data_IF_728335954246
#
_entry.id   IF_728335954246
#
_cell.length_a   1.000
_cell.length_b   1.000
_cell.length_c   1.000
_cell.angle_alpha   90.00
_cell.angle_beta   90.00
_cell.angle_gamma   90.00
#
_symmetry.space_group_name_H-M   'P 1'
#
loop_
_entity.id
_entity.type
_entity.pdbx_description
1 polymer ?
#
# COMPACT_ATOMS: atom_id res chain seq x y z
N UNK A 1 22.10 3.93 75.70
CA UNK A 1 22.98 3.25 74.53
C UNK A 1 21.82 1.67 74.71
N UNK A 2 21.12 1.52 73.59
CA UNK A 2 20.39 0.75 73.19
C UNK A 2 20.06 0.22 71.54
N UNK A 3 20.61 -0.82 71.81
CA UNK A 3 21.39 -1.74 70.67
C UNK A 3 20.08 -1.95 69.47
N UNK A 4 21.05 -1.27 68.30
CA UNK A 4 20.40 -1.43 66.98
C UNK A 4 20.50 -2.90 66.72
N UNK A 5 19.22 -3.37 66.25
CA UNK A 5 19.19 -4.88 65.37
C UNK A 5 19.16 -4.14 64.04
N UNK A 6 20.71 -4.65 63.60
CA UNK A 6 20.26 -4.04 62.01
C UNK A 6 19.97 -4.94 61.12
N UNK A 7 18.44 -4.18 60.77
CA UNK A 7 17.91 -4.90 59.26
C UNK A 7 19.11 -4.86 58.58
N UNK A 8 19.64 -6.22 57.92
CA UNK A 8 20.82 -5.82 56.98
C UNK A 8 19.78 -5.61 55.44
N UNK A 9 20.16 -4.27 55.02
CA UNK A 9 19.22 -4.06 53.49
C UNK A 9 20.05 -4.99 52.65
N UNK A 10 19.27 -6.40 52.10
CA UNK A 10 19.47 -7.08 50.90
C UNK A 10 19.23 -5.70 49.95
N UNK A 11 20.85 -5.60 49.54
CA UNK A 11 21.25 -4.99 47.95
C UNK A 11 20.78 -6.34 46.63
N UNK A 12 20.81 -6.18 45.71
CA UNK A 12 21.80 -6.99 44.64
C UNK A 12 20.39 -7.54 43.92
N UNK A 13 20.62 -8.70 43.06
CA UNK A 13 19.48 -9.11 42.43
C UNK A 13 18.93 -10.38 43.29
N UNK A 14 17.00 -9.79 44.08
CA UNK A 14 16.73 -10.92 45.06
C UNK A 14 15.75 -11.10 44.10
N UNK A 15 15.51 -12.78 44.65
CA UNK A 15 14.41 -13.51 44.08
C UNK A 15 13.18 -13.25 44.89
N UNK A 16 12.07 -12.69 44.48
CA UNK A 16 10.89 -12.34 44.86
C UNK A 16 10.11 -13.57 45.70
N UNK A 17 10.36 -14.66 45.31
CA UNK A 17 9.76 -15.89 45.77
C UNK A 17 10.26 -15.61 46.89
N UNK A 18 11.55 -16.59 47.15
CA UNK A 18 12.51 -16.48 48.53
C UNK A 18 13.39 -15.50 49.07
N UNK A 19 13.30 -14.28 48.66
CA UNK A 19 13.82 -13.47 49.21
C UNK A 19 15.65 -13.92 49.20
N UNK A 20 15.79 -14.90 48.35
CA UNK A 20 17.81 -15.30 48.14
C UNK A 20 18.23 -14.27 47.49
N UNK A 21 19.57 -13.48 47.85
CA UNK A 21 20.31 -12.72 46.86
C UNK A 21 21.29 -13.55 45.91
N UNK A 22 21.42 -12.57 44.96
CA UNK A 22 22.13 -13.20 43.92
C UNK A 22 23.21 -12.39 43.30
N UNK A 23 24.43 -12.70 43.29
CA UNK A 23 25.23 -11.47 42.70
C UNK A 23 25.42 -11.19 41.61
N UNK A 24 24.53 -11.83 40.45
CA UNK A 24 24.47 -11.84 38.97
C UNK A 24 22.95 -11.96 38.16
N UNK A 25 22.57 -11.37 37.08
CA UNK A 25 21.22 -11.68 36.90
C UNK A 25 21.14 -13.18 35.99
N UNK A 26 21.80 -14.08 35.83
CA UNK A 26 22.02 -14.91 34.98
C UNK A 26 22.10 -15.88 36.10
N UNK A 27 22.63 -15.38 37.64
CA UNK A 27 22.49 -16.74 38.27
C UNK A 27 20.83 -17.02 39.08
N UNK A 28 20.54 -15.35 39.20
CA UNK A 28 19.25 -15.39 39.70
C UNK A 28 18.00 -15.94 38.70
N UNK A 29 18.87 -15.59 37.41
CA UNK A 29 17.32 -16.50 36.17
C UNK A 29 17.20 -17.97 36.58
N UNK A 30 18.96 -19.03 36.62
CA UNK A 30 19.06 -19.92 36.45
C UNK A 30 18.25 -20.64 38.04
N UNK A 31 18.45 -19.38 39.01
CA UNK A 31 18.16 -20.33 40.59
C UNK A 31 16.26 -19.97 39.99
N UNK A 32 15.70 -18.90 39.14
CA UNK A 32 14.36 -19.02 39.17
C UNK A 32 13.59 -19.65 38.02
N UNK A 33 14.51 -20.13 36.92
CA UNK A 33 14.18 -21.20 36.25
C UNK A 33 14.13 -23.21 36.73
N UNK A 34 14.96 -23.32 37.80
CA UNK A 34 15.33 -24.22 38.38
C UNK A 34 14.42 -24.88 39.69
N UNK A 35 14.35 -23.63 40.44
CA UNK A 35 13.37 -23.81 41.69
C UNK A 35 11.89 -23.44 42.09
N UNK A 36 11.98 -22.69 41.13
CA UNK A 36 10.14 -21.46 41.04
C UNK A 36 9.59 -22.22 39.33
N UNK A 37 10.05 -22.87 38.59
CA UNK A 37 9.76 -23.22 37.28
C UNK A 37 8.27 -23.73 37.11
N UNK A 38 7.36 -24.32 38.45
CA UNK A 38 6.31 -25.02 38.60
C UNK A 38 4.83 -24.15 38.67
N UNK A 39 5.47 -22.32 38.97
CA UNK A 39 4.34 -21.64 39.15
C UNK A 39 4.62 -20.30 37.74
N UNK A 40 4.50 -20.99 36.54
CA UNK A 40 3.48 -19.82 35.94
C UNK A 40 3.70 -19.88 34.11
N UNK A 41 2.89 -20.57 33.56
CA UNK A 41 2.93 -20.58 32.01
C UNK A 41 2.80 -19.69 31.38
N UNK A 42 2.68 -18.44 31.71
CA UNK A 42 2.81 -17.27 31.87
C UNK A 42 4.32 -16.00 31.10
N UNK A 43 5.65 -17.04 31.47
CA UNK A 43 6.72 -16.80 30.60
C UNK A 43 7.28 -17.50 29.63
N UNK A 44 6.86 -18.98 29.30
CA UNK A 44 6.76 -19.22 28.34
C UNK A 44 6.22 -18.42 26.91
N UNK A 45 5.19 -17.56 27.37
CA UNK A 45 3.94 -16.93 26.33
C UNK A 45 4.87 -15.35 25.98
N UNK A 46 5.68 -14.94 27.26
CA UNK A 46 6.72 -13.53 27.24
C UNK A 46 8.08 -14.33 26.50
N UNK A 47 8.64 -15.46 26.67
CA UNK A 47 9.68 -15.75 26.37
C UNK A 47 10.18 -15.63 24.14
N UNK A 48 8.43 -15.55 23.77
CA UNK A 48 8.37 -15.81 22.52
C UNK A 48 8.33 -13.70 22.20
N UNK A 49 8.19 -13.19 22.82
CA UNK A 49 8.32 -11.66 22.91
C UNK A 49 9.70 -10.58 23.09
N UNK A 50 10.70 -11.53 23.76
CA UNK A 50 12.01 -11.04 23.80
C UNK A 50 12.90 -11.03 22.33
N UNK A 51 12.36 -11.22 21.12
CA UNK A 51 12.82 -12.09 20.42
C UNK A 51 14.05 -10.86 19.53
N UNK A 52 13.65 -9.71 19.74
CA UNK A 52 14.41 -8.90 18.60
C UNK A 52 14.63 -7.34 18.88
N UNK A 53 13.68 -6.86 19.95
CA UNK A 53 14.25 -5.28 20.61
C UNK A 53 15.02 -4.93 21.82
N UNK A 54 16.26 -5.55 21.90
CA UNK A 54 16.50 -5.53 23.33
C UNK A 54 17.75 -4.58 23.20
N UNK A 55 17.72 -3.58 22.90
CA UNK A 55 19.08 -2.43 22.50
C UNK A 55 18.74 -1.28 23.28
N UNK A 56 17.83 -0.95 23.15
CA UNK A 56 17.22 0.88 23.52
C UNK A 56 16.33 1.06 24.24
N UNK A 57 15.81 0.54 25.00
CA UNK A 57 14.47 0.70 25.81
C UNK A 57 15.10 0.85 27.90
N UNK A 58 16.04 0.35 27.64
CA UNK A 58 17.01 -0.58 29.10
C UNK A 58 18.13 0.36 29.25
N UNK A 59 18.58 1.51 28.57
CA UNK A 59 19.50 2.79 29.06
C UNK A 59 19.05 4.16 28.90
N UNK A 60 18.01 4.46 29.41
CA UNK A 60 17.78 5.85 30.15
C UNK A 60 18.00 5.57 31.27
N UNK A 61 18.81 6.45 31.79
CA UNK A 61 19.32 7.04 32.94
C UNK A 61 18.05 7.57 34.15
N UNK A 62 17.87 7.34 35.02
CA UNK A 62 17.14 7.53 35.84
C UNK A 62 18.03 8.38 36.84
N UNK A 63 17.85 9.80 36.45
CA UNK A 63 18.60 10.85 37.26
C UNK A 63 18.08 11.03 38.53
N UNK A 64 18.12 10.62 39.68
CA UNK A 64 17.57 11.39 41.08
C UNK A 64 16.36 12.30 41.17
N UNK A 65 15.43 11.75 41.95
CA UNK A 65 14.03 12.39 42.09
C UNK A 65 14.08 11.97 43.76
N UNK A 66 14.72 13.00 44.68
CA UNK A 66 14.59 12.95 46.19
C UNK A 66 13.04 13.00 46.87
N UNK A 67 12.56 12.17 47.78
CA UNK A 67 11.43 12.15 48.30
C UNK A 67 10.87 13.22 49.59
N UNK A 68 10.44 14.71 48.65
CA UNK A 68 9.37 15.43 49.86
C UNK A 68 8.25 14.76 50.30
N UNK A 69 8.27 14.86 51.80
CA UNK A 69 7.01 14.16 52.12
C UNK A 69 6.13 15.04 52.63
N UNK A 70 4.80 14.08 52.06
CA UNK A 70 3.19 15.22 52.45
C UNK A 70 2.59 14.41 52.47
N UNK A 71 2.24 14.35 53.62
CA UNK A 71 0.63 13.71 54.50
C UNK A 71 -0.78 13.29 52.97
N UNK A 72 -0.76 12.03 52.95
CA UNK A 72 -2.18 11.45 52.69
C UNK A 72 -3.52 12.26 51.99
N UNK A 73 -3.66 11.97 50.85
CA UNK A 73 -4.92 12.24 50.26
C UNK A 73 -4.95 10.83 49.29
N UNK A 74 -6.09 9.78 49.74
CA UNK A 74 -5.96 8.74 48.82
C UNK A 74 -6.33 8.95 47.44
N UNK A 75 -5.54 9.75 46.50
CA UNK A 75 -5.61 9.85 45.07
C UNK A 75 -5.49 8.01 44.51
N UNK A 76 -6.76 8.10 44.21
CA UNK A 76 -7.02 7.00 43.32
C UNK A 76 -6.66 6.83 42.11
N UNK A 77 -5.63 5.52 41.90
CA UNK A 77 -4.96 5.53 40.58
C UNK A 77 -5.32 5.05 39.80
N UNK A 78 -6.42 5.97 39.01
CA UNK A 78 -7.03 5.31 37.51
C UNK A 78 -6.05 5.04 36.83
N UNK A 79 -6.45 4.50 35.65
CA UNK A 79 -5.68 4.36 34.55
C UNK A 79 -5.27 5.76 33.66
N UNK A 80 -6.49 6.21 33.75
CA UNK A 80 -6.03 7.90 33.74
C UNK A 80 -5.05 8.67 33.92
N UNK A 81 -4.28 8.45 35.02
CA UNK A 81 -2.97 8.92 35.63
C UNK A 81 -1.51 8.65 34.26
N UNK A 82 -1.88 7.19 33.61
CA UNK A 82 -1.05 7.38 32.16
C UNK A 82 -1.48 8.16 31.32
N UNK A 83 -2.60 8.20 30.78
CA UNK A 83 -3.48 8.97 29.64
C UNK A 83 -3.18 10.22 29.59
N UNK A 84 -3.83 10.95 31.27
CA UNK A 84 -3.54 12.21 31.38
C UNK A 84 -2.09 12.62 31.60
N UNK A 85 -1.50 11.67 31.85
CA UNK A 85 0.19 12.45 32.33
C UNK A 85 1.32 12.19 30.43
N UNK A 86 0.81 11.60 29.41
CA UNK A 86 1.29 11.32 28.15
C UNK A 86 1.04 12.90 27.90
N UNK A 87 2.14 13.72 27.38
CA UNK A 87 2.30 14.71 26.48
C UNK A 87 1.32 14.84 25.42
N UNK A 88 0.26 15.50 24.96
CA UNK A 88 -0.15 15.87 23.88
C UNK A 88 0.78 15.72 22.81
N UNK A 89 1.26 14.77 22.38
CA UNK A 89 2.30 15.41 21.22
C UNK A 89 1.27 15.80 20.03
N UNK A 90 1.88 17.21 20.32
CA UNK A 90 1.73 18.10 19.19
C UNK A 90 2.23 17.30 17.81
N UNK A 91 0.90 17.26 16.38
CA UNK A 91 1.54 17.27 15.49
C UNK A 91 2.50 17.90 15.31
N UNK A 92 3.39 17.12 14.78
CA UNK A 92 4.61 18.25 14.25
C UNK A 92 4.47 19.20 13.01
N UNK A 93 5.90 19.65 12.58
CA UNK A 93 5.25 20.06 11.33
C UNK A 93 4.82 19.11 10.10
N UNK A 94 3.78 19.59 9.68
CA UNK A 94 3.30 18.52 8.29
C UNK A 94 3.70 19.56 7.16
N UNK A 95 4.24 18.88 5.91
CA UNK A 95 4.80 19.42 4.50
C UNK A 95 3.94 18.16 3.86
N UNK A 96 2.81 18.93 2.84
CA UNK A 96 2.61 18.12 1.90
C UNK A 96 2.65 18.88 0.18
N UNK A 97 3.10 17.65 -0.56
CA UNK A 97 3.37 18.05 -1.89
C UNK A 97 1.82 17.56 -2.57
N UNK A 98 1.20 17.28 -2.26
CA UNK A 98 0.26 16.27 -2.54
C UNK A 98 -0.35 17.62 -4.22
N UNK A 99 -0.49 18.48 -4.25
CA UNK A 99 -1.14 19.39 -5.16
C UNK A 99 0.29 19.57 -6.07
N UNK A 100 1.12 19.73 -5.91
CA UNK A 100 2.09 20.17 -6.88
C UNK A 100 2.60 18.33 -7.70
N UNK A 101 2.08 17.38 -7.06
CA UNK A 101 2.12 15.79 -7.44
C UNK A 101 0.96 15.75 -8.33
N UNK A 102 -0.41 16.40 -7.96
CA UNK A 102 -1.72 16.05 -8.52
C UNK A 102 -1.47 17.21 -9.77
N UNK A 103 -0.82 18.53 -9.82
CA UNK A 103 -0.52 19.06 -11.03
C UNK A 103 0.05 19.20 -12.06
N UNK A 104 1.87 18.23 -11.96
CA UNK A 104 2.33 17.11 -12.64
C UNK A 104 1.64 15.85 -13.03
N UNK A 105 1.52 15.19 -12.46
CA UNK A 105 0.74 14.13 -12.91
C UNK A 105 -0.66 14.85 -13.90
N UNK A 106 -1.37 15.33 -13.50
CA UNK A 106 -2.53 15.96 -14.26
C UNK A 106 -2.13 16.81 -15.90
N UNK A 107 -1.08 17.31 -15.59
CA UNK A 107 -0.25 17.98 -17.10
C UNK A 107 0.27 16.90 -18.35
N UNK A 108 0.98 15.65 -17.48
CA UNK A 108 1.23 14.58 -18.17
C UNK A 108 -0.02 13.40 -18.18
N UNK A 109 -0.81 13.68 -17.81
CA UNK A 109 -1.91 12.85 -18.19
C UNK A 109 -2.76 13.19 -19.23
N UNK A 110 -2.64 14.63 -19.23
CA UNK A 110 -3.43 15.22 -20.19
C UNK A 110 -2.97 15.16 -21.60
N UNK A 111 -1.64 15.41 -21.74
CA UNK A 111 -0.94 15.12 -23.23
C UNK A 111 -0.60 13.61 -23.77
N UNK A 112 -1.10 12.70 -22.43
CA UNK A 112 -0.97 11.47 -23.39
C UNK A 112 -2.89 11.30 -23.55
N UNK A 113 -3.25 11.29 -22.82
CA UNK A 113 -4.94 11.22 -22.94
C UNK A 113 -5.78 12.08 -24.15
N UNK A 114 -4.95 13.22 -24.51
CA UNK A 114 -5.35 13.88 -25.66
C UNK A 114 -4.90 12.85 -27.02
N UNK A 115 -3.47 12.98 -26.82
CA UNK A 115 -3.19 11.92 -28.17
C UNK A 115 -4.11 10.68 -28.13
N UNK A 116 -4.38 10.09 -26.97
CA UNK A 116 -4.56 8.43 -27.25
C UNK A 116 -6.28 8.64 -27.94
N UNK A 117 -6.68 9.72 -27.09
CA UNK A 117 -8.47 10.18 -27.70
C UNK A 117 -8.40 10.59 -28.71
N UNK A 118 -7.42 11.10 -29.58
CA UNK A 118 -7.40 12.03 -30.74
C UNK A 118 -7.13 10.45 -31.54
N UNK A 119 -6.87 9.32 -31.65
CA UNK A 119 -5.87 7.94 -32.05
C UNK A 119 -7.50 7.06 -32.14
N UNK A 120 -8.52 6.86 -31.17
CA UNK A 120 -9.56 6.42 -30.30
C UNK A 120 -10.83 6.82 -31.61
N UNK A 121 -10.79 8.56 -31.57
CA UNK A 121 -11.30 9.24 -32.91
C UNK A 121 -11.32 9.22 -33.77
N UNK A 122 -9.90 8.98 -34.54
CA UNK A 122 -9.82 8.20 -35.80
C UNK A 122 -10.01 6.90 -36.08
N UNK A 123 -10.06 6.44 -35.17
CA UNK A 123 -9.94 4.69 -35.41
C UNK A 123 -11.37 4.58 -35.45
N UNK A 124 -12.37 4.89 -34.78
CA UNK A 124 -14.17 5.61 -34.45
C UNK A 124 -14.11 5.46 -36.66
N UNK A 125 -13.80 6.64 -36.91
CA UNK A 125 -14.31 7.05 -38.12
C UNK A 125 -13.55 6.61 -39.23
N UNK A 126 -12.25 5.50 -38.92
CA UNK A 126 -11.64 5.07 -40.30
C UNK A 126 -12.86 3.49 -39.97
N UNK A 127 -13.36 2.56 -38.44
CA UNK A 127 -14.22 1.90 -38.93
C UNK A 127 -15.52 2.46 -39.27
N UNK A 128 -16.55 3.70 -39.31
CA UNK A 128 -17.42 3.33 -40.06
C UNK A 128 -17.60 3.37 -41.13
N UNK A 129 -18.69 2.88 -42.15
CA UNK A 129 -18.83 3.03 -42.93
C UNK A 129 -17.47 2.58 -44.53
N UNK A 130 -16.68 1.69 -44.14
CA UNK A 130 -15.75 1.18 -44.96
C UNK A 130 -16.07 0.60 -46.16
N UNK A 131 -15.28 1.56 -46.97
CA UNK A 131 -15.80 0.94 -48.31
C UNK A 131 -14.92 -0.42 -48.97
N UNK A 132 -15.48 -1.12 -49.47
CA UNK A 132 -14.86 -2.41 -50.12
C UNK A 132 -14.32 -2.47 -50.67
N UNK A 133 -14.42 -1.30 -51.81
CA UNK A 133 -13.71 -0.96 -52.86
C UNK A 133 -12.29 -0.55 -52.74
N UNK A 134 -10.93 -0.87 -53.81
CA UNK A 134 -10.11 -0.24 -52.77
C UNK A 134 -9.55 0.99 -53.18
N UNK A 135 -10.44 1.78 -54.10
CA UNK A 135 -10.17 3.10 -54.48
C UNK A 135 -10.57 4.22 -53.59
N UNK A 136 -12.42 3.37 -53.31
CA UNK A 136 -12.73 4.47 -52.42
C UNK A 136 -12.27 3.78 -50.65
N UNK A 137 -11.94 3.15 -50.64
CA UNK A 137 -11.40 2.34 -49.10
C UNK A 137 -9.76 3.22 -49.09
N UNK A 138 -8.86 4.08 -49.97
CA UNK A 138 -7.52 4.32 -49.89
C UNK A 138 -8.46 5.93 -49.91
N UNK A 139 -9.21 6.92 -50.62
CA UNK A 139 -10.19 7.85 -50.24
C UNK A 139 -10.95 7.89 -49.01
N UNK A 140 -11.04 7.39 -48.19
CA UNK A 140 -11.71 7.29 -46.68
C UNK A 140 -10.66 7.29 -46.05
N UNK A 141 -9.82 6.47 -46.38
CA UNK A 141 -8.63 6.44 -44.85
C UNK A 141 -7.60 7.52 -44.94
N UNK A 142 -7.78 8.46 -46.56
CA UNK A 142 -6.76 9.88 -46.61
C UNK A 142 -8.03 10.80 -46.24
N UNK A 143 -9.26 10.96 -46.24
CA UNK A 143 -10.01 11.95 -45.98
C UNK A 143 -10.13 12.05 -44.62
N UNK A 144 -9.81 11.03 -43.49
CA UNK A 144 -9.83 11.16 -42.18
C UNK A 144 -8.56 11.37 -41.64
N UNK A 145 -7.35 10.97 -42.24
CA UNK A 145 -5.89 11.22 -41.82
C UNK A 145 -5.38 11.75 -43.04
N UNK A 146 -4.96 13.12 -43.11
CA UNK A 146 -3.72 13.85 -44.24
C UNK A 146 -2.74 12.83 -44.22
N UNK A 147 -2.51 12.07 -45.24
CA UNK A 147 -0.85 11.34 -45.40
C UNK A 147 0.32 12.37 -45.75
N UNK A 148 1.30 12.10 -44.86
CA UNK A 148 2.59 12.83 -45.37
C UNK A 148 2.85 12.66 -46.80
N UNK A 149 3.72 13.63 -47.40
CA UNK A 149 4.06 13.06 -48.78
C UNK A 149 5.49 12.42 -48.41
N UNK A 150 5.73 11.13 -49.36
CA UNK A 150 6.96 10.51 -49.87
C UNK A 150 8.17 11.42 -49.25
N UNK A 151 7.95 12.31 -50.50
CA UNK A 151 9.26 13.29 -50.73
C UNK A 151 9.74 13.87 -49.64
N UNK A 152 9.06 13.76 -48.36
CA UNK A 152 9.28 15.17 -47.24
C UNK A 152 10.12 13.96 -46.31
N UNK A 153 9.44 12.68 -46.55
CA UNK A 153 10.48 11.79 -45.64
C UNK A 153 11.11 11.09 -45.95
N UNK A 154 12.55 11.38 -46.43
CA UNK A 154 13.63 10.25 -47.19
C UNK A 154 14.54 9.01 -46.19
N UNK A 155 13.49 9.33 -44.67
CA UNK A 155 14.18 8.25 -44.20
C UNK A 155 13.09 7.94 -43.11
N UNK A 156 13.05 6.68 -42.78
CA UNK A 156 11.61 5.72 -41.38
C UNK A 156 12.33 6.97 -40.30
N UNK A 157 11.27 7.64 -39.76
CA UNK A 157 11.47 8.36 -38.43
C UNK A 157 11.60 7.43 -37.33
N UNK A 158 11.26 6.34 -37.21
CA UNK A 158 10.99 5.00 -36.63
C UNK A 158 12.64 4.62 -36.37
N UNK A 159 13.15 3.68 -37.15
CA UNK A 159 14.28 3.15 -37.26
C UNK A 159 15.44 3.97 -37.85
N UNK A 160 14.58 5.37 -38.40
CA UNK A 160 16.57 6.19 -39.00
C UNK A 160 16.96 5.79 -40.78
N UNK A 161 16.30 4.46 -41.12
CA UNK A 161 16.81 3.81 -42.23
C UNK A 161 16.18 4.77 -43.75
N UNK A 162 16.87 4.62 -44.57
CA UNK A 162 16.88 5.60 -45.29
C UNK A 162 15.95 4.74 -46.75
N UNK A 163 14.92 5.05 -47.02
CA UNK A 163 13.70 4.63 -48.57
C UNK A 163 14.82 4.02 -49.54
N UNK A 164 14.53 3.23 -50.15
CA UNK A 164 15.14 2.82 -51.32
C UNK A 164 13.85 2.06 -52.48
N UNK A 165 14.75 1.23 -53.14
CA UNK A 165 13.47 0.14 -54.12
C UNK A 165 13.14 -0.74 -53.39
N UNK A 166 14.48 -0.92 -52.32
CA UNK A 166 13.99 -2.49 -51.53
C UNK A 166 13.09 -1.95 -50.27
N UNK A 167 13.28 -0.87 -49.30
CA UNK A 167 12.65 -0.22 -48.52
C UNK A 167 11.83 0.79 -48.51
N UNK A 168 10.44 0.34 -49.09
CA UNK A 168 9.32 1.13 -49.82
C UNK A 168 8.65 1.88 -48.63
N UNK A 169 8.07 3.09 -48.69
CA UNK A 169 7.89 3.79 -47.82
C UNK A 169 6.17 3.70 -47.55
N UNK A 170 5.24 3.39 -45.98
CA UNK A 170 3.92 2.92 -45.76
C UNK A 170 3.62 4.47 -44.89
N UNK A 171 2.09 4.05 -45.32
CA UNK A 171 1.61 5.42 -44.49
C UNK A 171 0.63 4.27 -43.11
N UNK A 172 1.03 5.39 -41.82
CA UNK A 172 0.16 4.93 -40.82
C UNK A 172 -1.33 5.10 -41.18
N UNK A 173 -2.36 4.67 -40.95
CA UNK A 173 -3.91 4.87 -41.16
C UNK A 173 -4.63 6.10 -40.40
N UNK A 174 -3.61 5.76 -39.02
CA UNK A 174 -4.13 6.48 -37.49
C UNK A 174 -3.46 8.06 -37.34
N UNK A 175 -2.19 7.81 -38.14
CA UNK A 175 -1.56 9.29 -37.91
C UNK A 175 -1.17 9.89 -38.94
N UNK A 176 -1.00 9.30 -40.42
CA UNK A 176 -0.45 9.79 -41.66
C UNK A 176 0.65 9.21 -42.08
N UNK A 177 1.44 9.47 -40.75
CA UNK A 177 2.89 9.37 -40.67
C UNK A 177 3.65 7.95 -41.92
N UNK A 178 4.99 8.10 -42.40
CA UNK A 178 5.58 7.45 -43.23
C UNK A 178 6.35 6.40 -42.59
N UNK A 179 6.21 5.46 -42.28
CA UNK A 179 7.45 4.28 -41.73
C UNK A 179 7.55 3.47 -42.99
N UNK A 180 9.19 2.04 -42.37
CA UNK A 180 8.79 1.46 -43.18
C UNK A 180 8.48 -0.30 -43.18
N UNK A 181 8.86 -1.42 -43.42
CA UNK A 181 7.44 -2.43 -43.20
C UNK A 181 8.42 -3.13 -41.95
N UNK A 182 9.54 -2.76 -41.62
CA UNK A 182 9.82 -3.31 -40.06
C UNK A 182 8.92 -2.84 -39.10
N UNK A 183 8.45 -1.21 -38.98
CA UNK A 183 8.22 -0.36 -38.27
C UNK A 183 6.80 -0.50 -38.46
N UNK A 184 6.51 -1.04 -39.09
CA UNK A 184 4.82 -1.12 -39.21
C UNK A 184 3.98 -2.18 -38.80
N UNK A 185 2.60 -2.13 -38.05
CA UNK A 185 1.97 -3.30 -37.71
C UNK A 185 0.71 -3.55 -38.12
N UNK A 186 -0.31 -3.98 -38.26
CA UNK A 186 -1.64 -4.39 -38.47
C UNK A 186 -2.25 -5.32 -37.42
N UNK A 187 -3.01 -4.09 -36.98
CA UNK A 187 -4.09 -4.92 -35.98
C UNK A 187 -5.64 -5.02 -36.92
N UNK A 188 -6.19 -6.35 -36.20
CA UNK A 188 -7.36 -7.03 -36.94
C UNK A 188 -8.54 -5.80 -37.02
N UNK A 189 -9.11 -5.73 -37.43
CA UNK A 189 -10.43 -4.68 -37.21
C UNK A 189 -11.51 -5.74 -36.16
N UNK A 190 -11.67 -6.73 -35.80
CA UNK A 190 -12.06 -6.90 -34.72
C UNK A 190 -11.44 -6.64 -33.26
N UNK A 191 -10.10 -6.94 -33.17
CA UNK A 191 -9.50 -5.93 -32.20
C UNK A 191 -9.85 -4.84 -32.32
N UNK A 192 -9.57 -3.74 -33.38
CA UNK A 192 -9.56 -2.80 -33.59
C UNK A 192 -11.37 -1.89 -33.01
N UNK A 193 -12.42 -2.86 -33.11
CA UNK A 193 -13.38 -2.30 -32.46
C UNK A 193 -13.47 -2.93 -30.89
N UNK A 194 -12.98 -3.96 -30.63
CA UNK A 194 -12.62 -4.25 -29.16
C UNK A 194 -12.18 -2.64 -28.35
N UNK A 195 -10.93 -2.32 -28.51
CA UNK A 195 -10.41 -0.99 -28.22
C UNK A 195 -11.41 0.31 -28.17
N UNK A 196 -12.29 0.36 -29.03
CA UNK A 196 -13.70 1.42 -29.33
C UNK A 196 -14.67 0.91 -28.14
N UNK A 197 -14.67 0.03 -27.44
CA UNK A 197 -15.99 -0.53 -26.64
C UNK A 197 -15.33 0.14 -25.59
N UNK A 198 -16.09 0.86 -24.57
CA UNK A 198 -16.89 1.13 -23.31
C UNK A 198 -17.17 -0.17 -22.67
N UNK A 199 -16.48 -0.41 -21.67
CA UNK A 199 -17.10 -1.17 -20.74
C UNK A 199 -17.92 -1.55 -20.05
N UNK A 200 -18.46 -0.64 -20.06
CA UNK A 200 -20.08 -0.50 -19.61
C UNK A 200 -21.15 -0.17 -20.32
N UNK A 201 -21.34 -1.08 -21.63
CA UNK A 201 -22.69 -0.81 -22.92
C UNK A 201 -22.83 -2.35 -22.97
N UNK A 202 -24.01 -2.57 -22.09
CA UNK A 202 -24.34 -3.86 -22.38
C UNK A 202 -23.80 -5.00 -23.78
N UNK A 203 -23.64 -5.80 -23.38
CA UNK A 203 -23.11 -7.06 -24.72
C UNK A 203 -24.42 -7.72 -25.50
N UNK A 204 -25.65 -6.84 -25.03
CA UNK A 204 -26.65 -7.86 -25.61
C UNK A 204 -27.35 -6.89 -26.59
N UNK A 205 -26.61 -6.09 -27.42
CA UNK A 205 -27.25 -5.52 -28.65
C UNK A 205 -26.11 -5.53 -28.89
N UNK A 206 -25.89 -6.75 -29.99
CA UNK A 206 -24.60 -6.45 -31.51
C UNK A 206 -25.33 -7.27 -32.12
N UNK A 207 -25.67 -6.29 -33.30
CA UNK A 207 -25.99 -7.06 -34.64
C UNK A 207 -24.73 -7.98 -34.99
N UNK A 208 -24.96 -9.51 -34.81
CA UNK A 208 -24.38 -10.02 -35.62
C UNK A 208 -23.91 -9.56 -37.01
N UNK A 209 -22.89 -8.65 -37.67
CA UNK A 209 -22.18 -8.48 -38.91
C UNK A 209 -20.93 -9.35 -39.07
N UNK A 210 -21.59 -9.62 -40.07
CA UNK A 210 -20.21 -11.07 -40.69
C UNK A 210 -19.54 -10.14 -40.94
N UNK A 211 -18.44 -9.83 -40.03
CA UNK A 211 -17.06 -9.86 -39.73
C UNK A 211 -15.86 -10.54 -40.68
N UNK A 212 -15.57 -9.93 -42.22
CA UNK A 212 -14.43 -10.34 -43.12
C UNK A 212 -13.46 -10.92 -41.96
N UNK A 213 -13.15 -11.54 -41.24
CA UNK A 213 -12.16 -11.90 -40.56
C UNK A 213 -10.56 -11.68 -40.92
N UNK A 214 -10.78 -11.20 -41.61
CA UNK A 214 -9.17 -11.52 -42.89
C UNK A 214 -8.66 -9.53 -43.23
N UNK A 215 -9.49 -8.91 -42.78
CA UNK A 215 -8.78 -7.09 -42.87
C UNK A 215 -8.25 -6.68 -41.84
N UNK A 216 -7.12 -6.43 -41.81
CA UNK A 216 -6.20 -5.28 -41.15
C UNK A 216 -6.33 -3.60 -41.25
N UNK A 217 -5.86 -3.24 -40.18
CA UNK A 217 -5.77 -1.60 -40.67
C UNK A 217 -3.79 -1.63 -40.02
N UNK A 218 -3.26 -0.84 -41.06
CA UNK A 218 -1.74 -1.03 -41.16
C UNK A 218 -1.59 0.51 -40.17
N UNK A 219 -0.58 0.51 -38.94
CA UNK A 219 -0.41 1.41 -37.97
C UNK A 219 1.09 1.55 -38.28
N UNK A 220 1.90 2.61 -37.34
CA UNK A 220 2.89 2.37 -36.65
C UNK A 220 3.17 1.84 -35.72
N UNK A 221 4.43 1.61 -34.86
CA UNK A 221 4.67 1.32 -33.74
C UNK A 221 3.72 2.61 -32.90
N UNK A 222 3.88 3.65 -33.05
CA UNK A 222 3.55 4.74 -31.96
C UNK A 222 1.96 4.49 -31.56
N UNK A 223 1.95 4.72 -32.88
CA UNK A 223 0.38 4.10 -32.70
C UNK A 223 -0.18 3.31 -31.78
N UNK A 224 0.34 1.99 -32.39
CA UNK A 224 0.24 0.44 -32.11
C UNK A 224 0.21 1.17 -29.99
N UNK A 225 1.44 1.18 -29.56
CA UNK A 225 1.39 1.09 -28.42
C UNK A 225 0.37 2.12 -27.55
N UNK A 226 0.54 3.44 -28.21
CA UNK A 226 -0.68 4.40 -27.48
C UNK A 226 -2.02 3.30 -27.27
N UNK A 227 -2.73 2.63 -28.13
CA UNK A 227 -3.68 1.78 -28.56
C UNK A 227 -3.82 0.89 -27.23
N UNK A 228 -2.59 0.56 -27.01
CA UNK A 228 -2.61 -0.43 -26.04
C UNK A 228 -2.56 -0.24 -24.85
N UNK A 229 -1.80 0.89 -24.96
CA UNK A 229 -1.79 1.42 -23.45
C UNK A 229 -2.76 1.82 -22.99
N UNK A 230 -3.78 1.79 -23.76
CA UNK A 230 -5.30 2.58 -23.16
C UNK A 230 -5.65 1.12 -23.06
N UNK A 231 -5.99 -0.06 -23.54
CA UNK A 231 -6.22 -1.19 -23.24
C UNK A 231 -5.87 -1.66 -21.91
N UNK A 232 -4.70 -1.14 -21.26
CA UNK A 232 -3.78 -1.50 -19.61
C UNK A 232 -4.69 -0.51 -18.75
N UNK A 233 -5.00 0.75 -19.57
CA UNK A 233 -5.55 1.86 -18.41
C UNK A 233 -7.23 1.22 -18.36
N UNK A 234 -7.48 0.60 -19.37
CA UNK A 234 -9.30 -0.21 -19.18
C UNK A 234 -8.69 -1.01 -17.83
N UNK A 235 -7.99 -1.85 -18.03
CA UNK A 235 -7.75 -3.01 -16.92
C UNK A 235 -7.50 -2.89 -16.11
N UNK A 236 -6.53 -1.52 -15.59
CA UNK A 236 -5.99 -1.29 -14.26
C UNK A 236 -7.20 -0.16 -13.57
N UNK A 237 -8.18 0.43 -14.51
CA UNK A 237 -8.97 0.89 -13.82
C UNK A 237 -10.12 0.04 -12.86
N UNK A 238 -10.15 -0.97 -13.78
CA UNK A 238 -11.23 -2.15 -13.18
C UNK A 238 -10.68 -3.18 -12.61
N UNK A 239 -9.01 -3.05 -12.41
CA UNK A 239 -8.38 -3.77 -11.40
C UNK A 239 -8.52 -2.98 -10.10
N UNK A 240 -8.86 -4.07 -8.90
CA UNK A 240 -8.67 -3.77 -7.56
C UNK A 240 -6.88 -3.62 -7.06
N UNK A 241 -6.30 -2.61 -6.66
CA UNK A 241 -4.98 -2.54 -6.72
C UNK A 241 -4.37 -3.03 -5.26
N UNK A 242 -3.54 -4.46 -5.05
CA UNK A 242 -2.79 -4.71 -4.05
C UNK A 242 -3.09 -3.94 -2.38
N UNK A 243 -2.64 -2.65 -2.77
CA UNK A 243 -2.81 -1.60 -1.51
C UNK A 243 -3.98 -1.29 -0.87
N UNK A 244 -5.14 -1.69 -1.91
CA UNK A 244 -6.58 -0.89 -1.45
C UNK A 244 -6.36 -2.36 -0.12
N UNK A 245 -5.92 -3.43 -0.54
CA UNK A 245 -6.39 -4.71 0.61
C UNK A 245 -5.66 -4.53 1.68
N UNK A 246 -4.58 -4.03 1.27
CA UNK A 246 -3.47 -4.07 2.91
C UNK A 246 -3.41 -2.82 3.35
N UNK A 247 -4.72 -1.65 2.62
CA UNK A 247 -5.37 -0.96 3.34
C UNK A 247 -6.19 -1.09 4.36
N UNK A 248 -7.38 -1.96 3.75
CA UNK A 248 -9.02 -2.53 4.43
C UNK A 248 -8.09 -3.25 5.41
N UNK A 249 -7.19 -3.72 5.59
CA UNK A 249 -6.76 -5.14 6.80
C UNK A 249 -5.99 -4.20 7.61
N UNK A 250 -5.18 -2.72 7.62
CA UNK A 250 -4.82 -2.24 8.17
C UNK A 250 -5.86 -1.60 9.12
N UNK A 251 -6.85 -1.07 8.39
CA UNK A 251 -8.32 -0.19 9.07
C UNK A 251 -9.47 -1.33 9.84
N UNK A 252 -9.16 -2.68 9.26
CA UNK A 252 -9.91 -3.30 10.44
C UNK A 252 -8.82 -3.79 11.40
N UNK A 253 -8.06 -4.11 11.39
CA UNK A 253 -6.63 -4.33 12.63
C UNK A 253 -6.11 -3.04 13.54
N UNK A 254 -7.11 -1.33 12.94
CA UNK A 254 -6.65 -0.60 13.93
C UNK A 254 -7.94 -0.40 14.43
N UNK A 255 -9.49 -0.90 13.53
CA UNK A 255 -10.89 -0.50 14.70
C UNK A 255 -10.70 -1.84 15.55
N UNK A 256 -10.02 -3.34 15.32
CA UNK A 256 -9.77 -4.17 16.21
C UNK A 256 -9.45 -3.49 17.44
N UNK A 257 -8.17 -3.33 17.45
CA UNK A 257 -7.31 -2.42 18.48
C UNK A 257 -8.26 -1.45 19.34
N UNK A 258 -8.81 -0.54 18.69
CA UNK A 258 -9.71 0.61 19.14
C UNK A 258 -10.66 -0.35 20.13
N UNK A 259 -10.91 -1.12 19.83
CA UNK A 259 -12.49 -1.94 20.77
C UNK A 259 -11.47 -2.36 21.65
N UNK A 260 -10.45 -3.66 21.45
CA UNK A 260 -9.96 -4.14 23.09
C UNK A 260 -9.26 -3.25 23.79
N UNK A 261 -9.04 -2.29 23.40
CA UNK A 261 -8.01 -1.12 24.36
C UNK A 261 -9.13 -0.33 25.05
N UNK A 262 -10.20 -0.53 24.41
CA UNK A 262 -11.86 0.28 25.43
C UNK A 262 -11.64 -0.53 27.05
N UNK A 263 -12.13 -1.99 25.75
CA UNK A 263 -12.55 -3.20 27.08
C UNK A 263 -11.57 -2.78 27.82
N UNK A 264 -9.86 -2.99 27.77
CA UNK A 264 -8.71 -3.55 28.26
C UNK A 264 -8.82 -2.20 29.93
N UNK A 265 -9.33 -0.89 29.17
CA UNK A 265 -9.33 0.11 30.13
C UNK A 265 -10.66 0.20 31.31
N UNK A 266 -11.18 -0.39 30.73
CA UNK A 266 -12.75 -0.46 31.72
C UNK A 266 -12.57 -1.78 32.81
N UNK A 267 -11.83 -2.23 32.34
CA UNK A 267 -11.60 -3.84 33.13
C UNK A 267 -10.42 -3.20 33.95
N UNK A 268 -9.15 -2.44 33.64
CA UNK A 268 -8.21 -1.63 34.24
C UNK A 268 -9.14 -0.67 35.90
N UNK A 269 -9.87 0.09 35.33
CA UNK A 269 -10.49 1.09 36.52
C UNK A 269 -11.65 0.51 36.89
N UNK A 270 -11.85 -1.09 37.10
CA UNK A 270 -13.20 -1.63 37.77
C UNK A 270 -12.23 -2.49 38.67
N UNK A 271 -10.81 -2.72 38.15
CA UNK A 271 -10.17 -3.52 39.16
C UNK A 271 -9.16 -2.28 40.37
N UNK A 272 -8.87 -1.13 39.82
CA UNK A 272 -8.42 -0.08 40.23
C UNK A 272 -9.46 0.50 41.29
N UNK A 273 -10.88 0.12 41.38
CA UNK A 273 -11.89 0.89 42.03
C UNK A 273 -11.88 -0.87 43.00
N UNK A 274 -11.21 -1.50 42.87
CA UNK A 274 -11.57 -3.05 44.08
C UNK A 274 -12.52 -3.65 43.87
N UNK A 275 -13.42 -3.35 42.21
CA UNK A 275 -14.49 -4.16 42.14
C UNK A 275 -14.32 -6.05 41.46
N UNK A 276 -14.90 -6.56 41.41
CA UNK A 276 -14.78 -7.91 41.64
C UNK A 276 -15.29 -8.53 40.34
N UNK A 277 -15.66 -7.70 39.48
CA UNK A 277 -16.06 -7.81 38.14
C UNK A 277 -15.68 -8.47 37.03
N UNK A 278 -14.18 -8.09 37.11
CA UNK A 278 -13.02 -8.75 36.39
C UNK A 278 -11.85 -9.01 36.98
N UNK A 279 -11.08 -10.06 36.75
CA UNK A 279 -9.68 -10.57 37.02
C UNK A 279 -9.09 -10.14 36.50
N UNK A 280 -7.99 -9.94 37.15
CA UNK A 280 -6.15 -9.58 36.52
C UNK A 280 -5.68 -10.51 35.52
N UNK A 281 -6.40 -11.86 35.34
CA UNK A 281 -6.03 -12.44 34.33
C UNK A 281 -6.81 -12.26 33.26
N UNK A 282 -7.85 -11.32 33.30
CA UNK A 282 -8.47 -11.20 32.23
C UNK A 282 -8.16 -9.93 31.25
N UNK A 283 -7.95 -8.98 31.71
CA UNK A 283 -6.89 -7.64 31.66
C UNK A 283 -5.98 -8.76 31.04
N UNK A 284 -4.88 -9.08 31.54
CA UNK A 284 -3.27 -9.95 31.13
C UNK A 284 -3.82 -10.61 29.90
N UNK A 285 -4.82 -10.91 29.68
CA UNK A 285 -4.92 -11.97 28.21
C UNK A 285 -5.56 -10.78 27.09
N UNK A 286 -6.31 -9.97 27.91
CA UNK A 286 -6.42 -8.85 26.33
C UNK A 286 -5.19 -7.93 26.24
N UNK A 287 -4.53 -7.68 27.18
CA UNK A 287 -3.10 -6.60 26.66
C UNK A 287 -2.11 -7.62 26.17
N UNK A 288 -2.17 -9.36 26.04
CA UNK A 288 -1.38 -9.85 25.15
C UNK A 288 -2.22 -9.79 23.92
N UNK A 289 -3.71 -9.63 23.77
CA UNK A 289 -4.12 -9.87 22.24
C UNK A 289 -3.53 -8.22 21.76
N UNK A 290 -4.11 -7.05 22.55
CA UNK A 290 -3.57 -6.11 21.76
C UNK A 290 -1.83 -5.52 21.67
N UNK A 291 -1.26 -6.59 22.09
CA UNK A 291 0.26 -6.63 21.74
C UNK A 291 0.51 -7.14 20.40
N UNK A 292 -0.18 -8.40 20.28
CA UNK A 292 0.24 -8.93 19.10
C UNK A 292 -0.86 -8.10 18.07
N UNK A 293 -1.82 -7.79 18.47
CA UNK A 293 -2.16 -6.66 17.10
C UNK A 293 -1.23 -5.97 16.88
N UNK A 294 -0.71 -5.14 17.26
CA UNK A 294 0.16 -3.81 16.93
C UNK A 294 0.89 -4.75 16.35
N UNK A 295 1.87 -6.14 16.29
CA UNK A 295 2.73 -6.58 15.77
C UNK A 295 2.38 -7.28 14.37
N UNK A 296 1.52 -7.59 14.25
CA UNK A 296 0.58 -8.06 13.45
C UNK A 296 0.10 -6.70 11.90
N UNK A 297 -0.02 -5.10 12.63
CA UNK A 297 -0.11 -4.21 11.77
C UNK A 297 1.18 -3.80 11.48
N UNK A 298 2.11 -3.94 12.08
CA UNK A 298 3.37 -3.85 11.79
C UNK A 298 3.85 -4.41 10.74
N UNK A 299 3.39 -5.53 10.50
CA UNK A 299 4.19 -6.47 9.66
C UNK A 299 3.04 -6.70 8.04
N UNK A 300 2.07 -5.92 7.96
CA UNK A 300 1.74 -5.34 6.78
C UNK A 300 2.07 -4.25 6.03
N UNK A 301 2.62 -5.02 4.71
CA UNK A 301 3.62 -4.56 3.69
C UNK A 301 3.04 -5.07 2.38
#
# INVERSE_FOLDING_TARGET
MANRNDGEVMEGYICPNCMKTFSAPNTLLKHFENEHSSETDILKSLQGLFGKAKKKILSLDLDEWSPESSTAGSSTSTVHFYEEKWPNQAIGTSRTHTDTFKTLRHDRYERVCYEINNLIIRLGKLLTDMPTEPVKKKKHEQNIVPWLDGKDVPRCPNCTHSFNFAKRQHHCRLCGCIMCHECSYFIPLNKAKQILVKPDLDQSQRPASSIRSDLSLRVCSYCLQRLESREQLKESRNSRPPICDLHDTLISKKQEASKLRAMYLEMVDSLLAGETTYHASDAQTLRVKLVRLAENIDTIR
#
